data_IF_452809383734
#
_entry.id   IF_452809383734
#
_cell.length_a   1.000
_cell.length_b   1.000
_cell.length_c   1.000
_cell.angle_alpha   90.00
_cell.angle_beta   90.00
_cell.angle_gamma   90.00
#
_symmetry.space_group_name_H-M   'P 1'
#
loop_
_entity.id
_entity.type
_entity.pdbx_description
1 polymer ?
#
# COMPACT_ATOMS: atom_id res chain seq x y z
N UNK A 1 -13.15 4.53 20.91
CA UNK A 1 -13.54 3.67 19.20
C UNK A 1 -13.28 4.87 18.08
N UNK A 2 -12.17 4.49 17.23
CA UNK A 2 -11.64 5.84 16.20
C UNK A 2 -12.67 4.47 15.28
N UNK A 3 -14.05 5.05 14.71
CA UNK A 3 -14.91 4.63 13.31
C UNK A 3 -14.20 4.87 12.21
N UNK A 4 -12.87 3.70 11.26
CA UNK A 4 -12.83 3.80 10.22
C UNK A 4 -13.47 4.34 9.52
N UNK A 5 -13.47 5.69 8.52
CA UNK A 5 -14.62 5.66 7.99
C UNK A 5 -14.14 5.18 6.70
N UNK A 6 -15.13 4.58 5.73
CA UNK A 6 -15.01 4.52 4.44
C UNK A 6 -14.74 5.34 3.47
N UNK A 7 -14.21 7.03 3.66
CA UNK A 7 -13.76 7.90 3.43
C UNK A 7 -12.20 7.80 3.34
N UNK A 8 -11.07 7.20 4.07
CA UNK A 8 -10.17 7.04 4.31
C UNK A 8 -9.51 6.64 3.07
N UNK A 9 -8.31 7.20 2.57
CA UNK A 9 -7.37 7.07 1.14
C UNK A 9 -7.18 5.60 1.33
N UNK A 10 -6.90 4.63 2.52
CA UNK A 10 -6.67 3.03 2.25
C UNK A 10 -7.84 2.71 1.54
N UNK A 11 -9.19 2.99 2.32
CA UNK A 11 -10.74 2.51 1.51
C UNK A 11 -11.01 2.71 0.55
N UNK A 12 -10.56 3.48 -0.27
CA UNK A 12 -10.88 4.32 -1.63
C UNK A 12 -10.18 3.46 -2.63
N UNK A 13 -8.55 3.40 -1.80
CA UNK A 13 -7.72 2.39 -2.75
C UNK A 13 -8.37 1.45 -3.18
N UNK A 14 -8.64 0.69 -2.49
CA UNK A 14 -9.19 -1.26 -2.12
C UNK A 14 -10.42 -0.93 -3.03
N UNK A 15 -11.33 -0.52 -3.55
CA UNK A 15 -12.45 -0.06 -3.42
C UNK A 15 -13.01 -0.62 -4.60
N UNK A 16 -11.66 -0.24 -5.96
CA UNK A 16 -11.84 -0.90 -7.18
C UNK A 16 -10.99 -1.48 -7.38
N UNK A 17 -11.07 -2.56 -8.56
CA UNK A 17 -10.18 -2.92 -9.30
C UNK A 17 -8.62 -2.01 -9.15
N UNK A 18 -7.20 -2.72 -9.08
CA UNK A 18 -6.26 -2.04 -9.43
C UNK A 18 -5.69 -1.65 -10.33
N UNK A 19 -6.11 -1.58 -11.64
CA UNK A 19 -5.93 -0.79 -13.08
C UNK A 19 -7.17 0.18 -13.04
N UNK A 20 -8.35 0.35 -11.79
CA UNK A 20 -9.06 1.37 -12.00
C UNK A 20 -8.66 2.08 -10.79
N UNK A 21 -8.30 1.96 -9.77
CA UNK A 21 -8.16 2.62 -8.45
C UNK A 21 -6.85 3.52 -8.76
N UNK A 22 -6.21 3.99 -9.88
CA UNK A 22 -4.77 4.22 -10.61
C UNK A 22 -4.93 6.23 -9.13
N UNK A 23 -6.24 6.89 -9.61
CA UNK A 23 -6.27 7.97 -8.96
C UNK A 23 -6.55 8.11 -7.13
N UNK A 24 -7.02 7.12 -6.50
CA UNK A 24 -7.47 6.82 -5.39
C UNK A 24 -5.79 6.54 -4.78
N UNK A 25 -5.13 5.62 -5.24
CA UNK A 25 -3.89 5.16 -5.24
C UNK A 25 -2.34 5.75 -5.30
N UNK A 26 -2.62 6.95 -5.77
CA UNK A 26 -1.75 8.35 -6.31
C UNK A 26 -2.09 9.00 -5.04
N UNK A 27 -3.06 9.24 -4.60
CA UNK A 27 -3.40 9.85 -3.37
C UNK A 27 -3.50 9.07 -2.29
N UNK A 28 -3.08 8.14 -1.82
CA UNK A 28 -2.65 7.46 -0.72
C UNK A 28 -1.09 7.45 -0.76
N UNK A 29 -0.46 7.20 -2.50
CA UNK A 29 1.30 6.97 -2.35
C UNK A 29 1.75 8.64 -1.61
N UNK A 30 1.16 9.49 -2.11
CA UNK A 30 1.19 11.03 -1.57
C UNK A 30 0.79 11.39 -0.09
N UNK A 31 -0.31 10.94 0.06
CA UNK A 31 -0.26 10.60 2.34
C UNK A 31 0.89 9.85 2.49
N UNK A 32 1.08 8.51 1.73
CA UNK A 32 2.39 7.36 2.61
C UNK A 32 3.65 8.24 2.55
N UNK A 33 4.22 8.98 1.59
CA UNK A 33 5.74 9.04 0.91
C UNK A 33 5.95 10.62 1.91
N UNK A 34 4.64 11.18 1.64
CA UNK A 34 5.40 12.74 1.81
C UNK A 34 4.40 13.70 3.10
N UNK A 35 3.11 12.77 2.63
CA UNK A 35 2.31 13.90 4.04
C UNK A 35 2.42 12.74 5.75
N UNK A 36 3.13 11.76 5.63
CA UNK A 36 3.42 11.43 7.26
C UNK A 36 2.18 10.41 7.31
N UNK A 37 1.49 9.93 6.72
CA UNK A 37 0.36 8.79 6.68
C UNK A 37 1.12 7.62 7.00
N UNK A 38 0.83 6.99 7.99
CA UNK A 38 1.22 5.76 8.01
C UNK A 38 0.53 4.61 9.10
N UNK A 39 -0.80 3.91 8.30
CA UNK A 39 -1.77 3.22 8.63
C UNK A 39 -1.17 2.18 9.67
N UNK A 40 -2.18 2.45 10.97
CA UNK A 40 -2.01 1.23 11.92
C UNK A 40 -2.76 0.25 11.73
N UNK A 41 -2.75 -0.79 12.77
CA UNK A 41 -2.52 -2.28 13.05
C UNK A 41 -4.26 -1.98 13.20
N UNK A 42 -4.78 -1.02 14.45
CA UNK A 42 -5.97 -0.68 14.66
C UNK A 42 -7.11 -0.36 13.20
N UNK A 43 -6.24 0.55 12.46
CA UNK A 43 -7.09 1.34 11.46
C UNK A 43 -7.28 -0.03 10.41
N UNK A 44 -6.68 -0.95 10.23
CA UNK A 44 -6.71 -2.28 9.08
C UNK A 44 -7.66 -3.43 9.93
N UNK A 45 -7.94 -3.61 11.03
CA UNK A 45 -8.14 -4.42 11.89
C UNK A 45 -10.04 -3.94 11.91
N UNK A 46 -10.10 -2.28 11.62
CA UNK A 46 -11.25 -1.77 11.56
C UNK A 46 -11.64 -1.90 9.92
N UNK A 47 -10.90 -1.88 9.16
CA UNK A 47 -11.45 -2.19 7.87
C UNK A 47 -11.72 -3.32 7.06
N UNK A 48 -10.58 -4.34 7.97
CA UNK A 48 -11.07 -5.80 7.77
C UNK A 48 -12.26 -6.27 7.91
N UNK A 49 -13.43 -5.64 8.79
CA UNK A 49 -14.07 -5.92 9.94
C UNK A 49 -15.55 -5.06 8.72
N UNK A 50 -15.31 -4.12 7.79
CA UNK A 50 -16.15 -3.53 7.28
C UNK A 50 -16.06 -3.48 5.34
N UNK A 51 -14.63 -3.73 4.80
CA UNK A 51 -14.54 -3.99 3.95
C UNK A 51 -14.93 -5.82 3.30
N UNK A 52 -15.54 -5.90 1.91
CA UNK A 52 -15.26 -6.91 1.48
C UNK A 52 -13.90 -7.89 1.89
N UNK A 53 -13.67 -9.26 1.46
CA UNK A 53 -12.35 -9.79 1.81
C UNK A 53 -11.41 -9.25 0.43
N UNK A 54 -11.92 -9.09 -1.13
CA UNK A 54 -11.11 -8.54 -1.47
C UNK A 54 -10.72 -7.44 -1.74
N UNK A 55 -11.63 -6.63 -1.40
CA UNK A 55 -11.14 -4.64 -0.89
C UNK A 55 -10.30 -4.88 0.09
N UNK A 56 -10.03 -6.05 1.48
CA UNK A 56 -9.60 -5.53 2.05
C UNK A 56 -7.91 -6.29 1.18
N UNK A 57 -8.22 -7.35 1.13
CA UNK A 57 -6.90 -8.01 -0.04
C UNK A 57 -6.33 -6.80 -0.84
N UNK A 58 -7.09 -6.20 -1.92
CA UNK A 58 -6.24 -4.92 -2.83
C UNK A 58 -5.63 -4.10 -1.61
N UNK A 59 -6.13 -3.80 -0.69
CA UNK A 59 -5.55 -2.57 0.35
C UNK A 59 -4.27 -2.81 0.39
N UNK A 60 -4.04 -4.27 1.24
CA UNK A 60 -2.65 -5.04 1.45
C UNK A 60 -1.80 -4.51 0.51
N UNK A 61 -2.48 -5.41 -0.86
CA UNK A 61 -1.21 -5.19 -1.80
C UNK A 61 -0.81 -3.89 -2.21
N UNK A 62 -1.57 -3.06 -1.87
CA UNK A 62 -1.37 -1.64 -1.99
C UNK A 62 -0.21 -1.04 -1.26
N UNK A 63 -0.31 -1.20 0.36
CA UNK A 63 0.47 -1.24 1.58
C UNK A 63 1.81 -1.75 0.86
N UNK A 64 1.38 -2.61 0.89
CA UNK A 64 2.98 -3.69 0.37
C UNK A 64 3.90 -2.75 -1.10
N UNK A 65 2.78 -2.94 -1.77
CA UNK A 65 3.58 -2.27 -3.28
C UNK A 65 4.36 -0.87 -2.85
N UNK A 66 3.65 -0.09 -2.02
CA UNK A 66 3.78 1.25 -1.76
C UNK A 66 5.37 1.15 -1.13
N UNK A 67 5.74 0.56 0.25
CA UNK A 67 6.40 -0.10 0.81
C UNK A 67 7.57 -0.55 0.02
N UNK A 68 8.06 -0.96 -1.10
CA UNK A 68 8.79 -1.38 -1.82
C UNK A 68 9.42 -0.38 -2.54
N UNK A 69 9.30 0.88 -2.59
CA UNK A 69 9.81 2.48 -3.24
C UNK A 69 10.54 2.69 -2.50
N UNK A 70 11.79 3.16 -3.10
CA UNK A 70 12.96 3.66 -2.40
C UNK A 70 12.21 5.25 -1.76
N UNK A 71 11.31 5.48 -2.37
CA UNK A 71 10.97 7.30 -1.91
C UNK A 71 10.17 7.03 -0.86
N UNK A 72 10.01 5.67 0.13
CA UNK A 72 8.99 5.50 1.21
C UNK A 72 10.12 5.40 2.10
N UNK A 73 9.92 6.57 3.23
CA UNK A 73 11.05 6.67 4.62
C UNK A 73 10.97 5.08 4.90
N UNK A 74 12.50 4.85 5.21
CA UNK A 74 12.71 3.35 5.83
C UNK A 74 12.30 2.65 7.01
N UNK A 75 11.79 4.20 7.84
CA UNK A 75 10.98 3.49 9.14
C UNK A 75 9.43 3.20 8.68
N UNK A 76 8.73 3.63 7.85
CA UNK A 76 7.29 3.73 7.22
C UNK A 76 7.41 2.51 6.36
N UNK A 77 8.28 2.05 5.39
CA UNK A 77 8.42 1.01 4.46
C UNK A 77 8.78 0.00 5.27
N UNK A 78 8.87 -0.34 6.83
CA UNK A 78 9.70 -1.08 7.70
C UNK A 78 8.11 -1.87 8.66
N UNK A 79 6.84 -0.71 9.01
CA UNK A 79 6.33 -0.76 9.43
C UNK A 79 4.90 -1.52 8.48
N UNK A 80 4.88 -0.80 7.36
CA UNK A 80 4.15 -1.45 6.06
C UNK A 80 4.01 -2.91 6.13
N UNK A 81 5.57 -3.12 5.61
CA UNK A 81 5.99 -4.61 5.39
C UNK A 81 5.93 -5.33 7.09
N UNK A 82 5.80 -5.16 8.19
CA UNK A 82 5.22 -5.89 9.17
C UNK A 82 3.99 -6.06 9.37
N UNK A 83 3.36 -4.75 8.67
CA UNK A 83 1.48 -4.79 8.89
C UNK A 83 0.98 -6.05 7.94
N UNK A 84 1.24 -5.39 6.36
CA UNK A 84 1.06 -6.62 5.47
C UNK A 84 1.48 -8.32 5.69
N UNK A 85 3.00 -8.13 6.22
CA UNK A 85 3.02 -10.00 6.76
C UNK A 85 2.30 -9.99 8.06
N UNK A 86 1.47 -9.48 8.93
CA UNK A 86 1.12 -9.95 9.78
C UNK A 86 -0.84 -10.19 9.37
N UNK A 87 -1.17 -9.42 8.37
CA UNK A 87 -2.24 -10.25 8.03
C UNK A 87 -2.13 -10.84 7.05
N UNK A 88 -0.82 -11.33 6.17
CA UNK A 88 -0.56 -12.21 5.45
C UNK A 88 -0.52 -13.61 5.77
N UNK A 89 0.09 -13.86 7.29
CA UNK A 89 0.24 -14.60 7.64
C UNK A 89 -1.32 -15.32 8.65
N UNK A 90 -2.19 -14.22 8.89
CA UNK A 90 -3.99 -14.36 9.48
C UNK A 90 -4.77 -14.89 7.91
N UNK A 91 -4.43 -14.58 7.50
CA UNK A 91 -5.22 -14.86 5.97
C UNK A 91 -4.91 -16.06 5.17
N UNK A 92 -3.93 -16.45 4.86
CA UNK A 92 -3.06 -17.55 4.01
C UNK A 92 -2.25 -18.09 4.51
N UNK A 93 -2.11 -18.23 5.80
CA UNK A 93 -1.35 -18.79 6.51
C UNK A 93 0.68 -18.08 6.45
N UNK A 94 1.21 -18.41 7.46
CA UNK A 94 2.77 -18.18 7.41
C UNK A 94 3.29 -18.84 6.11
N UNK A 95 3.64 -17.87 5.21
CA UNK A 95 4.25 -18.48 4.17
C UNK A 95 5.40 -17.80 4.38
N UNK A 96 6.39 -18.55 3.92
CA UNK A 96 8.14 -18.29 3.70
C UNK A 96 7.73 -16.98 2.06
N UNK A 97 7.93 -15.85 1.83
CA UNK A 97 8.34 -15.31 0.70
C UNK A 97 8.48 -15.68 -0.37
N UNK A 98 8.12 -16.36 -1.57
CA UNK A 98 8.93 -17.19 -2.65
C UNK A 98 10.26 -16.58 -3.03
N UNK A 99 11.22 -17.83 -2.51
CA UNK A 99 12.05 -17.28 -2.68
C UNK A 99 13.04 -17.19 -4.21
N UNK A 100 12.30 -18.14 -5.50
CA UNK A 100 12.41 -17.63 -6.84
C UNK A 100 11.48 -17.14 -7.34
N UNK A 101 11.74 -16.71 -8.80
CA UNK A 101 10.21 -16.61 -9.63
C UNK A 101 10.37 -14.52 -9.17
N UNK A 102 9.52 -14.01 -10.48
CA UNK A 102 9.33 -12.55 -10.41
C UNK A 102 8.08 -12.00 -9.47
N UNK A 103 8.69 -11.72 -8.45
CA UNK A 103 7.77 -10.93 -7.22
C UNK A 103 6.35 -10.25 -7.46
N UNK A 104 5.50 -10.83 -6.98
CA UNK A 104 4.40 -9.99 -7.57
C UNK A 104 2.86 -9.95 -6.55
N UNK A 105 3.12 -8.81 -6.18
CA UNK A 105 2.03 -8.04 -4.57
C UNK A 105 0.78 -9.30 -4.97
N UNK A 106 0.31 -8.47 -6.42
CA UNK A 106 -0.93 -9.09 -6.64
C UNK A 106 -0.90 -10.26 -6.30
N UNK A 107 -0.25 -11.48 -6.98
CA UNK A 107 -0.35 -13.36 -6.84
C UNK A 107 -0.20 -12.94 -5.01
N UNK A 108 0.92 -12.46 -4.59
CA UNK A 108 0.67 -13.15 -3.22
C UNK A 108 -0.75 -12.67 -2.40
N UNK A 109 -1.16 -11.57 -2.71
CA UNK A 109 -2.66 -11.30 -2.19
C UNK A 109 -3.87 -12.16 -2.37
N UNK A 110 -3.51 -12.84 -3.68
CA UNK A 110 -4.52 -14.09 -4.26
C UNK A 110 -5.18 -13.04 -5.21
N UNK A 111 -4.77 -11.99 -5.65
CA UNK A 111 -5.55 -10.93 -6.19
C UNK A 111 -4.93 -11.85 -8.27
N UNK A 112 -6.14 -11.67 -9.01
CA UNK A 112 -5.96 -11.96 -10.28
C UNK A 112 -5.89 -10.45 -11.35
N UNK A 113 -5.39 -9.74 -10.54
CA UNK A 113 -5.47 -8.42 -10.98
C UNK A 113 -3.87 -8.27 -11.30
N UNK A 114 -3.63 -7.46 -12.34
CA UNK A 114 -2.31 -6.64 -12.62
C UNK A 114 -1.90 -5.26 -12.25
N UNK A 115 -0.85 -5.64 -11.31
CA UNK A 115 -0.48 -4.38 -10.54
C UNK A 115 0.44 -3.38 -11.74
N UNK A 116 0.31 -4.14 -12.94
CA UNK A 116 1.91 -3.16 -13.81
C UNK A 116 1.11 -1.99 -14.39
N UNK A 117 -0.14 -1.44 -14.80
CA UNK A 117 -0.53 -0.40 -14.77
C UNK A 117 -0.47 1.02 -13.58
N UNK A 118 -0.80 0.14 -12.50
CA UNK A 118 -0.68 1.08 -11.15
C UNK A 118 0.89 1.44 -11.06
N UNK A 119 1.78 0.60 -11.19
CA UNK A 119 3.36 0.69 -11.00
C UNK A 119 3.80 1.87 -11.53
N UNK A 120 3.66 1.58 -13.41
CA UNK A 120 3.95 2.89 -14.06
C UNK A 120 3.40 4.24 -14.03
N UNK A 121 2.02 4.01 -13.37
CA UNK A 121 1.10 5.44 -13.20
C UNK A 121 1.74 5.86 -12.28
N UNK A 122 2.99 5.41 -10.80
CA UNK A 122 3.07 5.44 -9.83
C UNK A 122 4.75 6.05 -10.14
N UNK A 123 5.03 5.57 -11.11
CA UNK A 123 6.90 6.40 -11.79
C UNK A 123 6.98 7.49 -11.51
N UNK A 124 6.35 8.52 -11.89
CA UNK A 124 6.15 10.17 -11.82
C UNK A 124 6.21 10.49 -10.14
N UNK A 125 6.22 9.92 -9.47
CA UNK A 125 5.75 10.50 -8.03
C UNK A 125 6.79 9.70 -6.72
N UNK A 126 7.90 8.95 -7.89
CA UNK A 126 8.89 8.44 -6.90
C UNK A 126 10.44 9.49 -7.33
N UNK A 127 10.11 10.28 -8.14
CA UNK A 127 11.26 11.22 -8.68
C UNK A 127 11.78 12.22 -7.25
N UNK A 128 12.91 12.49 -7.45
CA UNK A 128 13.28 13.40 -6.37
C UNK A 128 13.10 14.64 -6.53
N UNK A 129 13.16 15.37 -8.20
CA UNK A 129 12.23 16.36 -8.14
C UNK A 129 10.52 16.18 -7.64
N UNK A 130 10.22 15.54 -7.76
CA UNK A 130 9.00 14.88 -7.55
C UNK A 130 8.73 15.82 -5.66
N UNK A 131 9.72 14.96 -5.05
CA UNK A 131 9.70 14.64 -3.92
C UNK A 131 10.15 16.20 -3.41
N UNK A 132 11.54 16.77 -3.63
CA UNK A 132 11.68 18.21 -3.43
C UNK A 132 10.68 19.11 -4.01
N UNK A 133 9.56 19.20 -4.94
CA UNK A 133 8.41 19.69 -5.12
C UNK A 133 7.33 19.78 -3.98
N UNK A 134 7.73 18.56 -2.93
CA UNK A 134 6.10 18.32 -2.08
C UNK A 134 6.98 19.32 -0.50
N UNK A 135 7.97 19.78 -0.47
CA UNK A 135 8.56 20.69 0.64
C UNK A 135 8.47 19.40 1.77
N UNK A 136 8.25 18.10 1.50
CA UNK A 136 8.55 17.46 2.85
C UNK A 136 9.66 16.24 2.79
N UNK A 137 9.95 15.75 4.00
CA UNK A 137 11.13 14.44 4.09
C UNK A 137 10.57 13.40 3.27
N UNK A 138 11.40 13.14 2.56
CA UNK A 138 11.04 11.87 1.58
C UNK A 138 12.30 10.66 1.94
N UNK A 139 12.07 9.47 1.33
CA UNK A 139 13.11 8.51 1.54
C UNK A 139 14.63 8.79 0.59
N UNK A 140 14.13 9.59 -0.20
CA UNK A 140 15.39 9.82 -1.32
C UNK A 140 16.08 11.31 -0.68
N UNK A 141 15.45 11.96 0.32
CA UNK A 141 16.28 13.23 1.32
C UNK A 141 17.30 12.34 1.87
N UNK A 142 18.40 12.63 1.61
CA UNK A 142 19.76 12.51 2.50
C UNK A 142 19.61 13.64 3.38
#
# INVERSE_FOLDING_TARGET
MVAVSSNSWLYRAGKQPLDRSVSDVKQLAEAVWYRGYCPTLEELEGLRRTADRQQFQRMLCVLELLSQYPVCQSKTARHLQMLTEQFHAQLFGAVTRPTHGRYSPSRRWGLDETSGPLRKALLPLQTRTYADATGRTHGLSA
#
